data_IF_740268458996
#
_entry.id   IF_740268458996
#
_cell.length_a   1.000
_cell.length_b   1.000
_cell.length_c   1.000
_cell.angle_alpha   90.00
_cell.angle_beta   90.00
_cell.angle_gamma   90.00
#
_symmetry.space_group_name_H-M   'P 1'
#
loop_
_entity.id
_entity.type
_entity.pdbx_description
1 polymer ?
#
# COMPACT_ATOMS: atom_id res chain seq x y z
N UNK A 1 -6.91 -32.18 -25.82
CA UNK A 1 -6.36 -31.93 -24.41
C UNK A 1 -5.57 -30.85 -24.41
N UNK A 2 -4.39 -30.78 -24.90
CA UNK A 2 -3.34 -29.93 -25.57
C UNK A 2 -3.29 -28.41 -25.38
N UNK A 3 -4.34 -28.04 -25.92
CA UNK A 3 -5.10 -26.55 -26.26
C UNK A 3 -5.96 -25.99 -24.76
N UNK A 4 -6.06 -26.69 -24.16
CA UNK A 4 -6.70 -26.06 -23.08
C UNK A 4 -5.66 -25.98 -21.81
N UNK A 5 -3.93 -26.72 -22.23
CA UNK A 5 -3.09 -26.29 -21.03
C UNK A 5 -2.64 -24.98 -21.55
N UNK A 6 -2.47 -25.41 -22.93
CA UNK A 6 -1.88 -23.66 -23.79
C UNK A 6 -2.57 -22.40 -23.09
N UNK A 7 -3.49 -22.61 -23.41
CA UNK A 7 -4.70 -21.37 -22.65
C UNK A 7 -4.56 -20.79 -21.38
N UNK A 8 -4.44 -22.09 -20.33
CA UNK A 8 -4.23 -21.82 -18.97
C UNK A 8 -2.66 -21.69 -18.85
N UNK A 9 -1.56 -22.13 -18.99
CA UNK A 9 -0.71 -21.58 -19.39
C UNK A 9 -0.34 -19.98 -19.33
N UNK A 10 -0.97 -19.25 -20.72
CA UNK A 10 -1.21 -18.08 -21.37
C UNK A 10 -1.50 -17.25 -20.42
N UNK A 11 -2.33 -17.70 -19.85
CA UNK A 11 -3.29 -16.94 -18.74
C UNK A 11 -2.47 -16.91 -17.53
N UNK A 12 -1.88 -17.75 -16.49
CA UNK A 12 -1.14 -17.67 -15.72
C UNK A 12 0.30 -16.81 -16.51
N UNK A 13 0.85 -16.84 -17.18
CA UNK A 13 1.94 -15.80 -17.78
C UNK A 13 1.24 -14.07 -17.58
N UNK A 14 0.33 -14.04 -17.95
CA UNK A 14 -0.42 -13.14 -17.88
C UNK A 14 -0.43 -12.21 -16.61
N UNK A 15 -1.23 -13.46 -15.75
CA UNK A 15 -1.61 -12.95 -14.02
C UNK A 15 -0.38 -12.24 -13.53
N UNK A 16 0.90 -13.33 -13.85
CA UNK A 16 1.84 -13.26 -13.29
C UNK A 16 2.61 -11.57 -13.87
N UNK A 17 2.48 -11.42 -14.74
CA UNK A 17 3.24 -9.81 -15.51
C UNK A 17 2.20 -8.86 -14.91
N UNK A 18 0.84 -8.98 -14.85
CA UNK A 18 0.02 -8.10 -14.40
C UNK A 18 0.32 -7.52 -12.53
N UNK A 19 0.87 -9.21 -11.91
CA UNK A 19 0.69 -9.34 -10.38
C UNK A 19 2.41 -8.50 -10.51
N UNK A 20 3.01 -8.64 -11.05
CA UNK A 20 4.54 -7.81 -10.91
C UNK A 20 4.35 -6.23 -10.79
N UNK A 21 3.64 -5.93 -12.35
CA UNK A 21 3.27 -4.75 -12.22
C UNK A 21 3.40 -3.71 -11.22
N UNK A 22 1.29 -5.02 -10.58
CA UNK A 22 0.92 -4.04 -9.71
C UNK A 22 1.74 -3.67 -8.09
N UNK A 23 2.61 -4.77 -7.64
CA UNK A 23 3.59 -4.57 -6.81
C UNK A 23 4.53 -3.93 -7.40
N UNK A 24 5.42 -3.81 -8.27
CA UNK A 24 6.33 -2.42 -8.82
C UNK A 24 5.95 -1.18 -8.58
N UNK A 25 4.40 -0.90 -9.15
CA UNK A 25 3.75 0.37 -8.48
C UNK A 25 3.27 0.61 -7.43
N UNK A 26 3.00 -0.73 -6.23
CA UNK A 26 3.03 -0.09 -4.97
C UNK A 26 4.16 0.25 -4.27
N UNK A 27 5.34 -0.51 -4.77
CA UNK A 27 6.80 -0.03 -4.13
C UNK A 27 6.97 1.25 -4.27
N UNK A 28 7.03 2.00 -5.71
CA UNK A 28 6.93 2.57 -6.05
C UNK A 28 6.31 4.03 -5.23
N UNK A 29 5.02 3.62 -5.24
CA UNK A 29 4.46 4.65 -4.22
C UNK A 29 4.69 4.86 -2.89
N UNK A 30 4.69 3.66 -2.42
CA UNK A 30 5.31 3.52 -0.64
C UNK A 30 6.46 4.39 -0.29
N UNK A 31 6.26 5.90 -0.04
CA UNK A 31 7.22 6.75 -0.40
C UNK A 31 7.90 6.35 1.43
N UNK A 32 9.14 5.91 1.24
CA UNK A 32 9.97 6.05 2.26
C UNK A 32 10.26 7.30 3.04
N UNK A 33 8.91 8.00 3.39
CA UNK A 33 8.87 9.52 4.25
C UNK A 33 9.47 9.33 5.74
N UNK A 34 9.91 9.58 6.49
CA UNK A 34 10.29 10.00 8.09
C UNK A 34 8.77 10.28 8.14
N UNK A 35 7.68 9.44 8.49
CA UNK A 35 6.38 10.25 8.21
C UNK A 35 5.69 11.60 9.39
N UNK A 36 5.05 12.02 9.32
CA UNK A 36 4.56 13.40 9.12
C UNK A 36 4.83 14.05 10.77
N UNK A 37 5.07 15.41 11.83
CA UNK A 37 5.12 15.16 12.63
C UNK A 37 4.08 15.16 13.31
N UNK A 38 3.19 16.02 12.74
CA UNK A 38 1.75 16.11 13.17
C UNK A 38 0.71 16.06 12.17
N UNK A 39 -0.45 15.50 11.80
CA UNK A 39 -1.42 15.18 11.84
C UNK A 39 -2.18 15.67 10.63
N UNK A 40 -2.77 16.27 9.56
CA UNK A 40 -3.11 16.60 8.81
C UNK A 40 -4.28 17.23 8.87
N UNK A 41 -5.22 16.23 9.37
CA UNK A 41 -6.80 16.82 9.84
C UNK A 41 -6.75 17.23 11.31
N UNK A 42 -5.74 16.84 12.16
CA UNK A 42 -6.69 17.02 13.78
C UNK A 42 -4.85 18.45 14.29
N UNK A 43 -3.94 18.60 13.29
CA UNK A 43 -2.86 18.69 13.75
C UNK A 43 -2.21 18.66 14.80
N UNK A 44 -2.52 17.52 15.90
CA UNK A 44 -2.66 16.93 16.78
C UNK A 44 -0.87 15.52 16.19
N UNK A 45 0.08 16.12 17.21
CA UNK A 45 1.51 15.72 17.02
C UNK A 45 1.51 13.89 16.86
N UNK A 46 1.82 13.62 15.50
CA UNK A 46 1.92 12.01 15.51
C UNK A 46 2.88 10.86 16.12
N UNK A 47 2.47 10.37 16.99
CA UNK A 47 3.10 9.80 17.83
C UNK A 47 4.34 8.77 17.30
N UNK A 48 5.57 8.59 18.44
CA UNK A 48 6.44 7.88 17.46
C UNK A 48 6.60 6.82 16.90
N UNK A 49 5.87 5.82 18.12
CA UNK A 49 5.48 4.62 18.02
C UNK A 49 4.71 4.06 16.53
N UNK A 50 3.45 5.37 16.13
CA UNK A 50 3.50 5.30 14.64
C UNK A 50 3.92 5.71 13.32
N UNK A 51 4.99 6.55 14.20
CA UNK A 51 6.04 6.86 13.02
C UNK A 51 7.09 5.85 12.35
N UNK A 52 7.34 4.74 13.97
CA UNK A 52 8.43 4.08 13.51
C UNK A 52 7.57 2.52 12.88
N UNK A 53 6.27 2.11 13.15
CA UNK A 53 5.63 1.00 12.39
C UNK A 53 4.68 1.16 11.25
N UNK A 54 4.59 2.42 10.88
CA UNK A 54 4.00 3.12 9.36
C UNK A 54 4.82 4.42 8.87
N UNK A 55 6.22 4.05 8.69
CA UNK A 55 6.89 4.73 7.85
C UNK A 55 6.54 5.58 6.79
N UNK A 56 6.21 6.63 6.60
CA UNK A 56 5.28 7.62 5.98
C UNK A 56 3.66 8.15 6.58
N UNK A 57 3.44 7.98 7.70
CA UNK A 57 2.18 8.31 8.51
C UNK A 57 1.98 9.59 8.55
N UNK A 58 0.95 10.55 7.23
CA UNK A 58 0.18 11.79 7.79
C UNK A 58 -0.69 11.99 8.48
N UNK A 59 -1.48 10.82 9.36
CA UNK A 59 -2.57 10.95 10.34
C UNK A 59 -2.41 10.44 11.59
N UNK A 60 -2.85 11.11 12.87
CA UNK A 60 -2.60 10.23 13.51
C UNK A 60 -3.61 8.66 13.68
N UNK A 61 -3.88 8.48 14.69
CA UNK A 61 -4.12 6.54 14.60
C UNK A 61 -5.65 6.96 15.28
N UNK A 62 -6.60 8.08 15.47
CA UNK A 62 -7.92 8.17 15.35
C UNK A 62 -8.48 8.76 14.51
N UNK A 63 -7.73 9.82 13.70
CA UNK A 63 -8.07 10.59 11.83
C UNK A 63 -7.93 9.11 10.83
N UNK A 64 -6.87 8.47 10.58
CA UNK A 64 -6.57 7.17 10.31
C UNK A 64 -8.16 6.10 10.59
N UNK A 65 -8.33 5.66 11.65
CA UNK A 65 -9.68 4.59 11.89
C UNK A 65 -10.96 5.65 11.18
N UNK A 66 -10.82 6.85 11.64
CA UNK A 66 -12.05 7.58 11.25
C UNK A 66 -12.39 7.23 9.89
N UNK A 67 -11.29 7.56 8.45
CA UNK A 67 -11.25 7.52 7.25
C UNK A 67 -11.45 6.09 6.79
N UNK A 68 -10.80 4.72 7.83
CA UNK A 68 -11.22 3.18 7.63
C UNK A 68 -12.57 2.94 7.92
N UNK A 69 -12.89 3.09 8.44
CA UNK A 69 -14.34 2.61 8.94
C UNK A 69 -15.15 2.94 8.13
N UNK A 70 -15.15 4.49 7.26
CA UNK A 70 -16.22 4.65 6.34
C UNK A 70 -16.19 4.85 5.28
#
# INVERSE_FOLDING_TARGET
MERLSDIVDMAQAHIEQETALRIERIRRNAKPGVGRAHCIDCGQPIPAARRASVPGASRCVTCQSLIETF
#
